data_IF_689270840051
#
_entry.id   IF_689270840051
#
_cell.length_a   1.000
_cell.length_b   1.000
_cell.length_c   1.000
_cell.angle_alpha   90.00
_cell.angle_beta   90.00
_cell.angle_gamma   90.00
#
_symmetry.space_group_name_H-M   'P 1'
#
loop_
_entity.id
_entity.type
_entity.pdbx_description
1 polymer ?
#
# COMPACT_ATOMS: atom_id res chain seq x y z
N UNK A 1 2.26 7.04 38.56
CA UNK A 1 3.33 7.87 37.54
C UNK A 1 2.76 7.04 36.24
N UNK A 2 2.00 7.99 35.64
CA UNK A 2 1.95 7.55 33.66
C UNK A 2 3.04 7.93 33.26
N UNK A 3 3.71 7.29 32.54
CA UNK A 3 4.84 7.58 31.40
C UNK A 3 3.73 9.20 30.69
N UNK A 4 4.60 10.29 30.40
CA UNK A 4 4.01 11.06 29.50
C UNK A 4 3.74 10.59 28.18
N UNK A 5 2.45 10.27 27.94
CA UNK A 5 2.32 9.98 26.06
C UNK A 5 3.08 11.18 25.45
N UNK A 6 4.11 10.75 25.10
CA UNK A 6 5.05 11.38 24.18
C UNK A 6 4.00 11.96 22.88
N UNK A 7 3.57 12.88 22.54
CA UNK A 7 3.21 13.45 21.23
C UNK A 7 3.10 12.45 20.45
N UNK A 8 2.11 11.84 20.53
CA UNK A 8 1.84 10.76 18.77
C UNK A 8 2.03 12.25 17.37
N UNK A 9 3.03 11.78 16.70
CA UNK A 9 3.64 12.45 15.50
C UNK A 9 2.09 12.74 15.22
N UNK A 10 2.24 13.92 14.50
CA UNK A 10 0.89 14.37 13.72
C UNK A 10 0.79 12.84 12.56
N UNK A 11 -0.59 12.88 12.53
CA UNK A 11 -1.00 11.71 12.03
C UNK A 11 -0.45 11.74 10.52
N UNK A 12 0.69 11.50 9.86
CA UNK A 12 1.57 11.69 8.76
C UNK A 12 0.70 11.49 7.74
N UNK A 13 0.44 13.14 6.70
CA UNK A 13 -0.41 13.28 6.22
C UNK A 13 -0.91 12.04 5.30
N UNK A 14 -2.09 11.84 5.50
CA UNK A 14 -3.06 10.60 5.28
C UNK A 14 -2.86 10.17 3.61
N UNK A 15 -2.64 11.44 2.81
CA UNK A 15 -2.41 11.38 1.43
C UNK A 15 -0.60 10.67 1.16
N UNK A 16 0.22 11.38 1.91
CA UNK A 16 1.77 11.32 2.01
C UNK A 16 1.55 9.71 1.98
N UNK A 17 1.10 8.55 2.91
CA UNK A 17 0.95 7.18 3.25
C UNK A 17 0.62 6.57 1.99
N UNK A 18 -0.68 6.74 1.52
CA UNK A 18 -0.98 6.10 0.30
C UNK A 18 -0.52 6.32 -0.81
N UNK A 19 -0.05 7.50 -1.10
CA UNK A 19 0.49 7.49 -2.30
C UNK A 19 1.88 6.70 -2.06
N UNK A 20 2.97 6.94 -0.68
CA UNK A 20 3.73 5.80 -1.18
C UNK A 20 3.79 4.69 -1.44
N UNK A 21 2.88 3.79 -0.83
CA UNK A 21 2.07 2.59 -1.33
C UNK A 21 1.89 2.80 -2.88
N UNK A 22 1.09 3.37 -3.44
CA UNK A 22 0.50 3.52 -4.73
C UNK A 22 1.91 3.28 -5.89
N UNK A 23 2.85 4.44 -5.60
CA UNK A 23 3.95 4.55 -5.95
C UNK A 23 4.51 3.03 -6.05
N UNK A 24 4.96 2.35 -4.71
CA UNK A 24 5.55 1.01 -4.91
C UNK A 24 4.59 0.01 -5.27
N UNK A 25 3.69 -0.05 -5.33
CA UNK A 25 2.68 -0.93 -6.21
C UNK A 25 2.45 -0.84 -8.05
N UNK A 26 2.47 0.82 -8.17
CA UNK A 26 2.84 0.48 -9.91
C UNK A 26 4.60 0.47 -10.20
N UNK A 27 5.31 1.14 -9.50
CA UNK A 27 7.06 0.76 -10.45
C UNK A 27 7.00 -0.52 -9.79
N UNK A 28 6.78 -1.28 -8.59
CA UNK A 28 6.19 -3.07 -9.74
C UNK A 28 5.88 -3.56 -10.08
N UNK A 29 4.73 -3.22 -10.57
CA UNK A 29 4.01 -3.74 -11.80
C UNK A 29 4.11 -3.66 -12.85
N UNK A 30 4.85 -2.44 -13.04
CA UNK A 30 5.60 -1.96 -14.49
C UNK A 30 7.14 -2.96 -14.55
N UNK A 31 7.66 -3.17 -13.40
CA UNK A 31 8.71 -4.09 -13.31
C UNK A 31 8.56 -5.13 -14.47
N UNK A 32 7.35 -5.93 -13.89
CA UNK A 32 7.05 -7.45 -13.74
C UNK A 32 6.46 -7.38 -14.87
N UNK A 33 6.56 -6.10 -16.30
CA UNK A 33 5.92 -6.16 -17.49
C UNK A 33 4.63 -5.91 -17.32
N UNK A 34 3.70 -6.27 -16.26
CA UNK A 34 2.45 -6.10 -16.47
C UNK A 34 1.18 -4.92 -16.69
N UNK A 35 0.51 -5.07 -17.30
CA UNK A 35 -0.81 -4.10 -17.72
C UNK A 35 -1.79 -3.98 -16.47
N UNK A 36 -2.16 -2.96 -16.49
CA UNK A 36 -3.51 -2.88 -14.74
C UNK A 36 -4.02 -4.10 -14.69
N UNK A 37 -4.98 -3.69 -16.27
CA UNK A 37 -5.95 -4.91 -17.00
C UNK A 37 -5.43 -6.88 -15.92
N UNK A 38 -4.41 -6.95 -16.64
CA UNK A 38 -3.22 -8.09 -16.38
C UNK A 38 -3.09 -8.49 -14.85
N UNK A 39 -2.75 -7.57 -13.97
CA UNK A 39 -2.28 -7.06 -12.36
C UNK A 39 -3.73 -7.27 -11.67
N UNK A 40 -4.92 -6.64 -12.35
CA UNK A 40 -6.39 -6.85 -11.73
C UNK A 40 -6.72 -8.71 -12.12
N UNK A 41 -6.81 -9.21 -13.39
CA UNK A 41 -6.93 -10.52 -13.53
C UNK A 41 -5.86 -11.75 -12.57
N UNK A 42 -5.02 -10.95 -12.14
CA UNK A 42 -4.13 -12.10 -11.58
C UNK A 42 -4.64 -12.59 -9.29
N UNK A 43 -4.85 -11.09 -9.74
CA UNK A 43 -5.32 -10.92 -7.79
C UNK A 43 -6.80 -10.73 -8.01
N UNK A 44 -7.67 -11.43 -8.65
CA UNK A 44 -8.86 -11.77 -8.69
C UNK A 44 -9.55 -10.42 -8.43
N UNK A 45 -9.61 -9.35 -8.96
CA UNK A 45 -10.05 -7.60 -8.86
C UNK A 45 -10.36 -6.94 -10.15
N UNK A 46 -11.38 -6.23 -9.64
CA UNK A 46 -11.78 -5.47 -10.92
C UNK A 46 -10.46 -4.04 -11.25
N UNK A 47 -10.09 -4.05 -12.67
CA UNK A 47 -9.09 -3.30 -13.33
C UNK A 47 -9.47 -1.81 -12.49
N UNK A 48 -10.45 -1.56 -12.26
CA UNK A 48 -10.92 -0.26 -11.47
C UNK A 48 -10.16 0.36 -10.07
N UNK A 49 -9.89 -1.56 -8.99
CA UNK A 49 -9.51 -1.71 -8.12
C UNK A 49 -8.03 -0.82 -8.13
N UNK A 50 -6.93 -1.80 -9.09
CA UNK A 50 -5.55 -1.88 -9.73
C UNK A 50 -5.53 0.19 -9.94
N UNK A 51 -6.07 0.53 -10.75
CA UNK A 51 -6.69 1.76 -10.96
C UNK A 51 -6.18 2.79 -10.15
N UNK A 52 -7.57 2.42 -8.95
CA UNK A 52 -7.84 3.21 -7.71
C UNK A 52 -6.56 3.08 -7.05
N UNK A 53 -5.91 1.97 -6.57
CA UNK A 53 -4.98 1.58 -5.68
C UNK A 53 -3.63 2.40 -6.23
N UNK A 54 -2.96 2.65 -7.65
CA UNK A 54 -1.75 2.94 -8.44
C UNK A 54 -2.38 4.64 -8.56
N UNK A 55 -3.24 5.53 -7.85
CA UNK A 55 -3.75 6.34 -7.98
C UNK A 55 -4.52 7.15 -6.83
N UNK A 56 -3.31 6.49 -5.68
CA UNK A 56 -3.57 6.56 -3.97
C UNK A 56 -4.62 7.01 -3.29
N UNK A 57 -6.02 6.48 -4.27
CA UNK A 57 -7.44 6.97 -3.34
C UNK A 57 -7.60 6.32 -2.12
N UNK A 58 -8.00 7.40 -1.22
CA UNK A 58 -8.25 7.61 0.29
C UNK A 58 -8.46 6.23 1.12
N UNK A 59 -9.52 5.63 0.54
CA UNK A 59 -10.03 4.03 0.94
C UNK A 59 -10.36 3.11 0.19
N UNK A 60 -10.05 1.81 0.29
CA UNK A 60 -9.69 0.78 -0.14
C UNK A 60 -10.10 -0.38 0.21
N UNK A 61 -10.07 -1.68 -0.14
CA UNK A 61 -10.64 -2.78 0.48
C UNK A 61 -9.24 -3.28 0.82
N UNK A 62 -8.94 -3.77 2.45
CA UNK A 62 -7.65 -4.08 2.46
C UNK A 62 -7.49 -5.77 1.96
N UNK A 63 -8.14 -6.52 2.23
CA UNK A 63 -8.28 -8.01 1.72
C UNK A 63 -7.76 -8.23 -0.25
N UNK A 64 -8.40 -7.03 -0.23
CA UNK A 64 -8.11 -6.80 -2.39
C UNK A 64 -6.85 -5.92 -2.76
N UNK A 65 -6.23 -5.50 -1.44
CA UNK A 65 -4.86 -5.01 -1.25
C UNK A 65 -3.78 -6.10 -1.48
N UNK A 66 -4.22 -6.68 -0.17
CA UNK A 66 -3.34 -8.05 0.25
C UNK A 66 -3.14 -8.59 -1.63
N UNK A 67 -4.29 -9.10 -1.71
CA UNK A 67 -4.48 -9.88 -2.82
C UNK A 67 -2.98 -9.56 -3.88
N UNK A 68 -3.35 -8.08 -4.60
CA UNK A 68 -2.60 -7.75 -5.45
C UNK A 68 -1.01 -7.68 -4.92
N UNK A 69 -0.87 -7.38 -3.34
CA UNK A 69 0.52 -7.46 -2.51
C UNK A 69 1.23 -8.51 -3.06
N UNK A 70 0.23 -10.14 -2.92
CA UNK A 70 0.57 -10.65 -3.35
C UNK A 70 1.04 -11.43 -4.82
N UNK A 71 0.05 -10.92 -5.33
CA UNK A 71 0.54 -10.95 -6.88
C UNK A 71 2.23 -10.46 -7.20
N UNK A 72 2.25 -9.08 -7.12
CA UNK A 72 3.28 -8.72 -6.84
C UNK A 72 5.15 -8.94 -6.28
N UNK A 73 4.68 -9.93 -5.38
CA UNK A 73 5.90 -10.39 -4.55
C UNK A 73 6.13 -9.38 -3.33
N UNK A 74 5.22 -8.79 -2.53
CA UNK A 74 5.27 -8.15 -1.55
C UNK A 74 4.44 -9.09 -0.22
N UNK A 75 5.15 -8.73 0.66
CA UNK A 75 4.71 -9.00 1.82
C UNK A 75 4.49 -7.81 2.78
N UNK A 76 3.53 -7.76 3.59
CA UNK A 76 3.20 -7.07 4.18
C UNK A 76 3.51 -6.90 5.65
N UNK A 77 3.99 -6.53 6.61
CA UNK A 77 4.84 -6.80 8.11
C UNK A 77 4.15 -5.81 8.53
N UNK A 78 3.59 -6.26 9.90
CA UNK A 78 3.96 -5.58 11.08
C UNK A 78 4.80 -5.19 12.40
N UNK A 79 5.18 -3.73 12.44
CA UNK A 79 6.48 -4.20 13.55
C UNK A 79 6.01 -2.64 14.58
N UNK A 80 6.60 -2.92 16.16
CA UNK A 80 6.09 -1.83 16.89
C UNK A 80 6.96 -0.33 16.20
N UNK A 81 6.41 0.42 16.17
CA UNK A 81 7.07 1.44 16.37
C UNK A 81 6.05 2.55 15.96
N UNK A 82 6.44 4.14 16.06
CA UNK A 82 5.72 5.55 16.03
C UNK A 82 4.37 5.55 15.26
N UNK A 83 4.33 4.72 14.42
CA UNK A 83 3.33 4.23 13.53
C UNK A 83 3.49 4.82 12.31
N UNK A 84 2.81 4.88 11.43
CA UNK A 84 2.67 4.93 9.41
C UNK A 84 2.65 3.83 8.68
N UNK A 85 3.23 3.77 7.51
CA UNK A 85 2.44 2.93 6.13
C UNK A 85 4.48 3.40 5.76
N UNK A 86 5.59 2.53 6.25
CA UNK A 86 6.55 2.75 5.54
C UNK A 86 6.36 1.02 4.24
N UNK A 87 7.08 1.80 2.79
CA UNK A 87 7.63 0.59 1.82
C UNK A 87 9.09 1.05 1.78
N UNK A 88 9.36 -0.33 2.25
CA UNK A 88 10.93 -0.94 2.56
C UNK A 88 11.20 -1.04 1.14
N UNK A 89 12.65 -0.83 0.70
CA UNK A 89 13.56 -0.70 -0.57
C UNK A 89 14.27 -2.68 -0.03
N UNK A 90 14.19 -3.50 -1.20
CA UNK A 90 14.81 -4.64 -1.16
C UNK A 90 16.26 -4.42 -1.12
#
# INVERSE_FOLDING_TARGET
MGQPREAQPPLHDRASRVAALAIAVRARREELGLRQDQLAELAECSARFVHSMENAKETMRLDKMLDVLEVLGFTLELQPGPGGLIVGEV
#
